data_IF_599561299348
#
_entry.id   IF_599561299348
#
_cell.length_a   1.000
_cell.length_b   1.000
_cell.length_c   1.000
_cell.angle_alpha   90.00
_cell.angle_beta   90.00
_cell.angle_gamma   90.00
#
_symmetry.space_group_name_H-M   'P 1'
#
loop_
_entity.id
_entity.type
_entity.pdbx_description
1 polymer ?
#
# COMPACT_ATOMS: atom_id res chain seq x y z
N UNK A 1 14.51 1.33 14.82
CA UNK A 1 13.07 0.65 14.93
C UNK A 1 13.01 -0.10 16.22
N UNK A 2 14.12 -0.24 17.25
CA UNK A 2 14.13 -1.08 18.58
C UNK A 2 13.06 0.23 19.24
N UNK A 3 13.18 1.79 19.12
CA UNK A 3 11.94 2.34 19.76
C UNK A 3 11.15 2.48 19.40
N UNK A 4 10.62 2.77 18.20
CA UNK A 4 9.30 3.25 17.38
C UNK A 4 8.64 1.85 17.30
N UNK A 5 8.80 0.40 17.12
CA UNK A 5 8.40 -0.55 17.45
C UNK A 5 7.54 -0.80 18.72
N UNK A 6 7.56 -0.50 19.73
CA UNK A 6 7.79 -0.63 20.78
C UNK A 6 6.23 0.44 21.90
N UNK A 7 6.26 1.44 20.63
CA UNK A 7 4.82 2.01 21.29
C UNK A 7 3.69 1.74 20.56
N UNK A 8 2.65 2.72 21.43
CA UNK A 8 1.22 2.25 20.63
C UNK A 8 0.50 2.68 19.68
N UNK A 9 -0.10 1.87 19.24
CA UNK A 9 -0.81 2.96 17.68
C UNK A 9 -1.38 4.34 18.12
N UNK A 10 -0.92 4.94 17.30
CA UNK A 10 -1.23 6.44 17.59
C UNK A 10 -0.39 6.90 18.90
N UNK A 11 0.47 6.73 19.33
CA UNK A 11 1.63 7.50 20.29
C UNK A 11 1.91 8.53 19.52
N UNK A 12 2.12 10.01 20.36
CA UNK A 12 2.22 10.88 19.42
C UNK A 12 3.91 10.79 19.50
N UNK A 13 4.98 10.55 20.49
CA UNK A 13 5.99 10.00 19.92
C UNK A 13 6.92 9.46 18.48
N UNK A 14 5.85 8.71 17.73
CA UNK A 14 5.81 8.14 16.60
C UNK A 14 6.74 8.76 15.31
N UNK A 15 5.80 10.26 15.65
CA UNK A 15 6.34 11.11 14.56
C UNK A 15 8.05 12.00 14.48
N UNK A 16 7.82 12.24 16.16
CA UNK A 16 9.62 12.64 16.15
C UNK A 16 10.38 11.66 16.05
N UNK A 17 9.91 10.33 15.90
CA UNK A 17 11.28 9.12 15.69
C UNK A 17 11.56 8.96 14.41
N UNK A 18 10.28 9.08 14.04
CA UNK A 18 10.65 8.86 12.66
C UNK A 18 11.06 10.32 11.77
N UNK A 19 11.11 11.52 12.13
CA UNK A 19 12.21 12.35 11.89
C UNK A 19 12.96 12.52 12.06
N UNK A 20 13.50 11.82 13.19
CA UNK A 20 14.62 11.75 13.50
C UNK A 20 15.29 10.60 12.23
N UNK A 21 14.60 8.98 12.16
CA UNK A 21 15.10 8.02 11.44
C UNK A 21 15.27 8.77 9.86
N UNK A 22 14.78 9.96 9.81
CA UNK A 22 14.92 10.20 8.18
C UNK A 22 16.04 11.42 8.35
N UNK A 23 16.74 11.89 8.84
CA UNK A 23 17.91 12.69 9.40
C UNK A 23 19.05 11.75 9.16
N UNK A 24 19.07 10.98 10.27
CA UNK A 24 20.07 9.64 9.74
C UNK A 24 20.71 9.02 8.66
N UNK A 25 19.02 8.67 7.65
CA UNK A 25 18.82 7.69 6.49
C UNK A 25 19.63 9.09 5.56
N UNK A 26 19.00 10.27 5.38
CA UNK A 26 19.33 12.08 4.51
C UNK A 26 20.60 11.79 4.53
N UNK A 27 21.56 11.95 6.17
CA UNK A 27 23.44 12.05 6.19
C UNK A 27 23.89 10.85 5.49
N UNK A 28 23.31 9.82 5.95
CA UNK A 28 24.04 8.41 5.40
C UNK A 28 23.84 8.09 4.30
N UNK A 29 22.96 8.63 3.44
CA UNK A 29 22.42 8.00 1.78
C UNK A 29 22.46 6.70 1.68
N UNK A 30 21.86 5.73 2.47
CA UNK A 30 22.10 4.04 1.99
C UNK A 30 21.47 3.91 1.27
N UNK A 31 20.33 4.45 0.40
CA UNK A 31 19.37 4.34 -0.54
C UNK A 31 19.06 5.83 -1.02
N UNK A 32 19.23 5.89 -2.32
CA UNK A 32 18.42 7.18 -2.88
C UNK A 32 17.02 7.27 -3.43
N UNK A 33 15.76 7.83 -3.05
CA UNK A 33 14.84 7.63 -4.03
C UNK A 33 14.86 8.79 -4.43
N UNK A 34 14.48 8.25 -6.35
CA UNK A 34 14.50 8.73 -7.32
C UNK A 34 13.01 9.14 -7.90
N UNK A 35 12.09 8.30 -7.72
CA UNK A 35 10.89 7.99 -8.75
C UNK A 35 10.09 6.95 -7.59
N UNK A 36 8.51 7.34 -7.33
CA UNK A 36 8.27 6.78 -6.95
C UNK A 36 7.28 5.65 -8.34
N UNK A 37 7.38 4.34 -8.11
CA UNK A 37 7.11 3.71 -9.14
C UNK A 37 5.31 3.33 -9.39
N UNK A 38 4.90 4.05 -10.18
CA UNK A 38 3.46 3.69 -10.44
C UNK A 38 3.35 1.91 -10.57
N UNK A 39 2.00 1.90 -9.82
CA UNK A 39 1.47 0.73 -9.80
C UNK A 39 0.67 0.83 -11.00
N UNK A 40 1.14 -0.09 -11.97
CA UNK A 40 -0.04 -0.23 -13.67
C UNK A 40 -0.59 -1.70 -12.80
N UNK A 41 -1.73 -1.64 -12.66
CA UNK A 41 -3.00 -2.64 -12.91
C UNK A 41 -3.63 -2.97 -14.08
N UNK A 42 -3.64 -4.14 -14.53
CA UNK A 42 -4.07 -4.72 -16.02
C UNK A 42 -5.27 -5.36 -15.57
N UNK A 43 -6.19 -5.93 -15.95
CA UNK A 43 -7.63 -6.52 -15.72
C UNK A 43 -8.00 -6.72 -17.11
N UNK A 44 -8.37 -8.04 -17.02
CA UNK A 44 -9.09 -9.18 -18.21
C UNK A 44 -10.59 -8.79 -17.53
N UNK A 45 -10.88 -8.49 -18.45
CA UNK A 45 -12.69 -8.21 -18.52
C UNK A 45 -13.26 -9.72 -19.19
N UNK A 46 -12.78 -10.53 -19.96
CA UNK A 46 -13.29 -11.43 -20.79
C UNK A 46 -14.57 -12.43 -20.46
N UNK A 47 -13.76 -12.69 -18.81
CA UNK A 47 -14.85 -13.33 -17.97
C UNK A 47 -15.44 -13.12 -16.93
N UNK A 48 -14.53 -12.00 -16.11
CA UNK A 48 -15.31 -11.51 -14.97
C UNK A 48 -14.72 -9.88 -15.07
N UNK A 49 -15.74 -9.20 -14.86
CA UNK A 49 -16.19 -7.90 -14.64
C UNK A 49 -16.08 -7.52 -12.87
N UNK A 50 -16.43 -6.20 -13.03
CA UNK A 50 -16.54 -5.43 -11.48
C UNK A 50 -15.23 -5.86 -10.49
N UNK A 51 -14.00 -5.47 -11.60
CA UNK A 51 -12.72 -5.12 -10.80
C UNK A 51 -12.50 -4.06 -9.96
N UNK A 52 -11.74 -3.69 -9.20
CA UNK A 52 -11.65 -2.17 -8.49
C UNK A 52 -11.02 -1.55 -9.17
N UNK A 53 -11.18 -0.22 -9.42
CA UNK A 53 -10.62 0.80 -10.09
C UNK A 53 -10.96 2.06 -9.78
N UNK A 54 -10.12 3.11 -9.96
CA UNK A 54 -10.11 4.41 -9.11
C UNK A 54 -11.55 5.00 -9.11
N UNK A 55 -12.64 4.74 -9.66
CA UNK A 55 -13.92 4.87 -9.78
C UNK A 55 -14.89 3.50 -8.90
N UNK A 56 -14.07 2.91 -8.58
CA UNK A 56 -14.81 1.61 -7.86
C UNK A 56 -13.65 1.11 -6.67
N UNK A 57 -13.49 2.05 -5.83
CA UNK A 57 -12.00 1.64 -4.98
C UNK A 57 -12.70 1.02 -4.02
N UNK A 58 -13.34 -0.30 -4.13
CA UNK A 58 -13.75 -0.98 -2.75
C UNK A 58 -12.52 -1.58 -1.52
N UNK A 59 -11.32 -1.89 -2.51
CA UNK A 59 -10.51 -2.57 -2.00
C UNK A 59 -9.00 -1.49 -2.77
N UNK A 60 -8.10 -1.15 -1.51
CA UNK A 60 -6.79 -0.37 -2.33
C UNK A 60 -6.03 -1.32 -3.03
N UNK A 61 -5.85 -1.28 -4.22
CA UNK A 61 -5.20 -2.01 -5.04
C UNK A 61 -3.74 -2.00 -4.64
N UNK A 62 -2.61 -3.11 -4.97
CA UNK A 62 -3.51 -4.46 -5.38
C UNK A 62 -3.60 -5.59 -4.49
N UNK A 63 -4.13 -6.58 -5.60
CA UNK A 63 -5.31 -7.75 -5.49
C UNK A 63 -4.14 -8.87 -4.86
N UNK A 64 -3.56 -8.22 -3.78
CA UNK A 64 -2.70 -9.63 -2.87
C UNK A 64 -2.75 -9.62 -1.56
N UNK A 65 -2.13 -10.85 -1.31
CA UNK A 65 -1.96 -11.32 -0.03
C UNK A 65 -4.13 -11.55 0.44
N UNK A 66 -4.48 -11.36 1.60
CA UNK A 66 -5.78 -11.42 2.22
C UNK A 66 -6.68 -9.96 1.56
N UNK A 67 -6.11 -9.16 0.99
CA UNK A 67 -7.32 -8.28 0.46
C UNK A 67 -7.66 -9.00 -0.83
N UNK A 68 -7.14 -10.08 -1.71
CA UNK A 68 -7.56 -10.76 -3.01
C UNK A 68 -9.26 -11.48 -2.49
N UNK A 69 -9.39 -11.67 -1.28
CA UNK A 69 -10.30 -12.08 -0.86
C UNK A 69 -11.55 -11.38 -0.96
N UNK A 70 -11.38 -10.03 -0.62
CA UNK A 70 -12.68 -8.81 -0.95
C UNK A 70 -12.29 -8.86 -2.55
N UNK A 71 -11.33 -9.22 -3.33
CA UNK A 71 -11.63 -8.89 -4.80
C UNK A 71 -12.72 -9.86 -5.42
N UNK A 72 -12.11 -11.14 -4.81
CA UNK A 72 -13.30 -12.49 -5.24
C UNK A 72 -14.53 -12.13 -5.02
N UNK A 73 -14.94 -12.16 -3.95
CA UNK A 73 -16.23 -12.11 -3.66
C UNK A 73 -16.91 -10.57 -4.34
N UNK A 74 -16.25 -9.82 -4.71
CA UNK A 74 -17.11 -8.94 -5.43
C UNK A 74 -17.20 -9.02 -7.04
N UNK A 75 -16.23 -9.99 -7.83
CA UNK A 75 -16.54 -10.48 -9.35
C UNK A 75 -17.48 -10.92 -9.64
N UNK A 76 -18.11 -10.32 -10.79
CA UNK A 76 -19.07 -11.11 -11.47
C UNK A 76 -18.89 -11.40 -13.05
N UNK A 77 -19.58 -12.46 -13.03
CA UNK A 77 -19.37 -13.06 -14.26
C UNK A 77 -19.51 -12.28 -15.78
N UNK A 78 -18.33 -11.68 -16.57
CA UNK A 78 -19.13 -11.40 -17.98
C UNK A 78 -20.20 -12.30 -18.56
N UNK A 79 -21.10 -11.16 -19.26
CA UNK A 79 -22.27 -11.15 -19.85
C UNK A 79 -21.64 -11.86 -21.25
#
# INVERSE_FOLDING_TARGET
MDQMGNLAIGDPQVMPLYKQALAIWADELPDIPLVQTPSYLLFNQTYWTNWPTQDNDYVQPPAHWEHFLKVLTQLKPAQ
#
